data_IF_853831786510
#
_entry.id   IF_853831786510
#
_cell.length_a   1.000
_cell.length_b   1.000
_cell.length_c   1.000
_cell.angle_alpha   90.00
_cell.angle_beta   90.00
_cell.angle_gamma   90.00
#
_symmetry.space_group_name_H-M   'P 1'
#
loop_
_entity.id
_entity.type
_entity.pdbx_description
1 polymer ?
2 water ?
#
# COMPACT_ATOMS: atom_id res chain seq x y z
N UNK A 25 -5.89 6.15 -12.53
CA UNK A 25 -5.21 6.04 -11.21
C UNK A 25 -4.05 7.04 -11.10
N UNK A 26 -3.91 7.69 -9.95
CA UNK A 26 -2.77 8.58 -9.71
C UNK A 26 -1.43 7.85 -9.61
N UNK A 27 -1.46 6.65 -9.02
CA UNK A 27 -0.27 5.84 -8.81
C UNK A 27 -0.80 4.40 -8.86
N UNK A 28 -0.03 3.50 -9.46
CA UNK A 28 -0.35 2.07 -9.34
C UNK A 28 0.93 1.26 -9.37
N UNK A 29 0.94 0.17 -8.60
CA UNK A 29 2.08 -0.74 -8.68
C UNK A 29 1.71 -2.12 -8.16
N UNK A 30 2.49 -3.11 -8.59
CA UNK A 30 2.25 -4.52 -8.20
C UNK A 30 2.74 -4.76 -6.77
N UNK A 31 1.83 -5.25 -5.92
CA UNK A 31 2.18 -5.52 -4.51
C UNK A 31 1.17 -6.44 -3.89
N UNK A 32 1.66 -7.32 -3.01
CA UNK A 32 0.76 -8.17 -2.18
C UNK A 32 0.44 -7.46 -0.89
N UNK A 33 -0.61 -7.94 -0.23
CA UNK A 33 -1.02 -7.38 1.06
C UNK A 33 -0.69 -8.34 2.19
N UNK A 34 -0.99 -7.91 3.41
CA UNK A 34 -0.90 -8.78 4.59
C UNK A 34 -2.13 -8.59 5.44
N UNK A 35 -2.41 -9.56 6.30
CA UNK A 35 -3.51 -9.41 7.24
C UNK A 35 -3.09 -9.91 8.60
N UNK A 36 -3.78 -9.43 9.62
CA UNK A 36 -3.62 -9.96 10.96
C UNK A 36 -4.47 -11.22 11.09
N UNK A 37 -3.79 -12.34 11.33
CA UNK A 37 -4.41 -13.62 11.58
C UNK A 37 -4.27 -13.87 13.08
N UNK A 38 -5.28 -13.45 13.84
CA UNK A 38 -5.21 -13.45 15.30
C UNK A 38 -4.26 -12.37 15.78
N UNK A 39 -3.11 -12.80 16.30
CA UNK A 39 -2.06 -11.91 16.77
C UNK A 39 -0.96 -11.71 15.70
N UNK A 40 -1.10 -12.42 14.58
CA UNK A 40 0.02 -12.62 13.65
C UNK A 40 -0.15 -11.90 12.31
N UNK A 41 0.79 -11.01 12.00
CA UNK A 41 0.84 -10.39 10.66
C UNK A 41 1.29 -11.44 9.65
N UNK A 42 0.42 -11.72 8.68
CA UNK A 42 0.58 -12.87 7.79
C UNK A 42 0.47 -12.38 6.35
N UNK A 43 1.55 -12.54 5.57
CA UNK A 43 1.49 -12.14 4.17
C UNK A 43 0.43 -12.93 3.39
N UNK A 44 -0.32 -12.20 2.57
CA UNK A 44 -1.26 -12.80 1.63
C UNK A 44 -0.49 -13.12 0.36
N UNK A 45 -0.65 -14.35 -0.15
CA UNK A 45 0.17 -14.83 -1.27
C UNK A 45 -0.26 -14.31 -2.64
N UNK A 46 -1.42 -13.68 -2.71
CA UNK A 46 -2.03 -13.30 -4.00
C UNK A 46 -1.29 -12.19 -4.72
N UNK A 47 -1.29 -12.26 -6.05
CA UNK A 47 -0.79 -11.15 -6.86
C UNK A 47 -1.79 -9.99 -6.74
N UNK A 48 -1.28 -8.82 -6.37
CA UNK A 48 -2.14 -7.67 -6.13
C UNK A 48 -1.67 -6.41 -6.80
N UNK A 49 -2.53 -5.40 -6.76
CA UNK A 49 -2.22 -4.10 -7.29
C UNK A 49 -2.61 -3.07 -6.25
N UNK A 50 -1.63 -2.27 -5.82
CA UNK A 50 -1.93 -1.08 -4.99
C UNK A 50 -2.15 0.07 -5.96
N UNK A 51 -3.20 0.84 -5.75
CA UNK A 51 -3.39 2.07 -6.53
C UNK A 51 -4.03 3.17 -5.72
N UNK A 52 -3.83 4.40 -6.17
CA UNK A 52 -4.47 5.55 -5.54
C UNK A 52 -5.30 6.24 -6.60
N UNK A 53 -6.55 6.52 -6.26
CA UNK A 53 -7.53 7.09 -7.19
C UNK A 53 -8.18 8.29 -6.50
N UNK A 54 -8.37 9.38 -7.24
CA UNK A 54 -9.17 10.49 -6.73
C UNK A 54 -10.57 10.42 -7.34
N UNK A 55 -11.58 10.46 -6.47
CA UNK A 55 -12.96 10.34 -6.92
C UNK A 55 -13.54 11.72 -7.17
N UNK A 56 -14.76 11.78 -7.71
CA UNK A 56 -15.28 13.08 -8.14
C UNK A 56 -15.76 13.98 -6.99
N UNK A 57 -15.76 13.44 -5.77
CA UNK A 57 -15.92 14.26 -4.57
C UNK A 57 -14.58 14.86 -4.09
N UNK A 58 -13.53 14.69 -4.90
CA UNK A 58 -12.15 15.14 -4.61
C UNK A 58 -11.41 14.31 -3.55
N UNK A 59 -12.05 13.27 -3.03
CA UNK A 59 -11.36 12.46 -2.00
C UNK A 59 -10.35 11.48 -2.61
N UNK A 60 -9.36 11.12 -1.79
CA UNK A 60 -8.23 10.30 -2.25
C UNK A 60 -8.39 8.93 -1.62
N UNK A 61 -8.46 7.89 -2.45
CA UNK A 61 -8.61 6.51 -1.99
C UNK A 61 -7.32 5.73 -2.23
N UNK A 62 -6.81 5.12 -1.16
CA UNK A 62 -5.70 4.17 -1.26
C UNK A 62 -6.33 2.77 -1.33
N UNK A 63 -6.04 2.03 -2.40
CA UNK A 63 -6.77 0.77 -2.69
C UNK A 63 -5.85 -0.40 -2.94
N UNK A 64 -6.34 -1.60 -2.63
CA UNK A 64 -5.65 -2.84 -3.02
C UNK A 64 -6.63 -3.73 -3.75
N UNK A 65 -6.22 -4.20 -4.93
CA UNK A 65 -7.05 -5.03 -5.82
C UNK A 65 -6.39 -6.39 -6.00
N UNK A 66 -7.20 -7.47 -5.95
CA UNK A 66 -6.75 -8.82 -6.27
C UNK A 66 -6.67 -8.91 -7.79
N UNK A 67 -5.48 -9.16 -8.35
CA UNK A 67 -5.31 -9.19 -9.81
C UNK A 67 -6.04 -10.34 -10.48
N UNK A 68 -6.17 -11.46 -9.78
CA UNK A 68 -6.79 -12.68 -10.34
C UNK A 68 -8.31 -12.53 -10.47
N UNK A 69 -8.95 -12.05 -9.41
CA UNK A 69 -10.41 -11.91 -9.35
C UNK A 69 -10.89 -10.57 -9.85
N UNK A 70 -9.98 -9.57 -9.84
CA UNK A 70 -10.33 -8.19 -10.14
C UNK A 70 -10.96 -7.42 -8.99
N UNK A 71 -11.20 -8.10 -7.88
CA UNK A 71 -11.94 -7.52 -6.77
C UNK A 71 -11.11 -6.53 -5.97
N UNK A 72 -11.69 -5.36 -5.70
CA UNK A 72 -11.03 -4.38 -4.83
C UNK A 72 -11.38 -4.70 -3.38
N UNK A 73 -10.40 -5.17 -2.62
CA UNK A 73 -10.66 -5.64 -1.24
C UNK A 73 -10.46 -4.55 -0.20
N UNK A 74 -9.57 -3.61 -0.49
CA UNK A 74 -9.26 -2.53 0.43
C UNK A 74 -9.45 -1.20 -0.27
N UNK A 75 -10.13 -0.26 0.40
CA UNK A 75 -10.39 1.06 -0.18
C UNK A 75 -10.48 2.00 1.00
N UNK A 76 -9.40 2.76 1.21
CA UNK A 76 -9.27 3.67 2.37
C UNK A 76 -9.18 5.11 1.94
N UNK A 77 -10.07 5.96 2.46
CA UNK A 77 -9.97 7.39 2.19
C UNK A 77 -8.92 8.00 3.12
N UNK A 78 -7.95 8.67 2.51
CA UNK A 78 -6.78 9.18 3.21
C UNK A 78 -6.68 10.68 2.99
N UNK A 79 -6.51 11.43 4.07
CA UNK A 79 -6.33 12.88 4.01
C UNK A 79 -4.86 13.22 4.19
N UNK A 80 -4.42 14.43 3.76
CA UNK A 80 -3.03 14.79 3.94
C UNK A 80 -2.60 14.72 5.41
N UNK A 81 -1.41 14.19 5.63
CA UNK A 81 -0.83 14.03 6.96
C UNK A 81 -1.41 12.88 7.80
N UNK A 82 -2.40 12.14 7.27
CA UNK A 82 -2.91 10.96 7.98
C UNK A 82 -1.85 9.86 8.07
N UNK A 83 -1.10 9.69 6.98
CA UNK A 83 -0.30 8.49 6.73
C UNK A 83 1.10 8.80 6.26
N UNK A 84 2.01 7.85 6.50
CA UNK A 84 3.28 7.83 5.83
C UNK A 84 3.49 6.41 5.30
N UNK A 85 3.96 6.29 4.07
CA UNK A 85 4.29 4.99 3.50
C UNK A 85 5.80 4.86 3.55
N UNK A 86 6.31 3.74 4.08
CA UNK A 86 7.74 3.64 4.34
C UNK A 86 8.23 2.21 4.22
N UNK A 87 9.48 2.04 3.79
CA UNK A 87 10.06 0.69 3.80
C UNK A 87 10.23 0.20 5.25
N UNK A 88 10.00 -1.10 5.46
CA UNK A 88 10.30 -1.74 6.75
C UNK A 88 11.75 -2.27 6.72
N UNK A 89 12.68 -1.58 7.43
CA UNK A 89 14.12 -1.82 7.18
C UNK A 89 14.63 -3.22 7.52
N UNK A 90 14.11 -3.83 8.57
CA UNK A 90 14.72 -5.09 9.02
C UNK A 90 14.26 -6.36 8.26
N UNK A 91 13.43 -6.19 7.24
CA UNK A 91 12.96 -7.35 6.45
C UNK A 91 14.03 -7.68 5.45
N UNK A 92 14.60 -8.92 5.51
CA UNK A 92 15.70 -9.27 4.61
C UNK A 92 15.40 -9.15 3.12
N UNK A 93 14.14 -9.31 2.71
CA UNK A 93 13.79 -9.23 1.28
C UNK A 93 13.96 -7.79 0.79
N UNK A 94 13.80 -6.85 1.71
CA UNK A 94 13.80 -5.42 1.41
C UNK A 94 12.56 -4.98 0.64
N UNK A 95 11.56 -5.86 0.51
CA UNK A 95 10.38 -5.59 -0.33
C UNK A 95 9.17 -5.15 0.46
N UNK A 96 9.26 -5.18 1.79
CA UNK A 96 8.08 -4.90 2.62
C UNK A 96 7.97 -3.42 2.97
N UNK A 97 6.77 -2.86 2.78
CA UNK A 97 6.46 -1.46 3.07
C UNK A 97 5.25 -1.39 4.00
N UNK A 98 5.19 -0.33 4.79
CA UNK A 98 4.07 -0.13 5.69
C UNK A 98 3.41 1.21 5.42
N UNK A 99 2.09 1.19 5.43
CA UNK A 99 1.29 2.41 5.44
C UNK A 99 0.95 2.62 6.91
N UNK A 100 1.56 3.64 7.51
CA UNK A 100 1.43 3.86 8.95
C UNK A 100 0.57 5.08 9.17
N UNK A 101 -0.45 4.92 10.00
CA UNK A 101 -1.32 6.02 10.36
C UNK A 101 -0.74 6.74 11.56
N UNK A 102 -0.67 8.06 11.45
CA UNK A 102 -0.02 8.89 12.46
C UNK A 102 -0.86 8.99 13.72
N UNK A 103 -2.17 8.78 13.58
CA UNK A 103 -3.10 8.82 14.72
C UNK A 103 -3.77 7.46 14.95
N UNK A 104 -3.33 6.76 16.00
CA UNK A 104 -3.87 5.43 16.37
C UNK A 104 -2.90 4.27 16.12
N UNK A 105 -1.80 4.56 15.44
CA UNK A 105 -0.80 3.55 15.04
C UNK A 105 -1.37 2.32 14.29
N UNK A 106 -2.48 2.52 13.59
CA UNK A 106 -2.98 1.54 12.61
C UNK A 106 -1.89 1.38 11.56
N UNK A 107 -1.65 0.14 11.15
CA UNK A 107 -0.65 -0.15 10.10
C UNK A 107 -1.19 -1.14 9.09
N UNK A 108 -0.87 -0.92 7.82
CA UNK A 108 -1.13 -1.90 6.76
C UNK A 108 0.18 -2.20 6.07
N UNK A 109 0.47 -3.49 5.94
CA UNK A 109 1.71 -3.94 5.32
C UNK A 109 1.50 -4.45 3.90
N UNK A 110 2.48 -4.16 3.05
CA UNK A 110 2.46 -4.60 1.66
C UNK A 110 3.82 -5.12 1.29
N UNK A 111 3.86 -5.96 0.27
CA UNK A 111 5.14 -6.48 -0.20
C UNK A 111 5.23 -6.33 -1.72
N UNK A 112 6.27 -5.62 -2.17
CA UNK A 112 6.39 -5.30 -3.60
C UNK A 112 6.51 -6.58 -4.42
N UNK A 113 5.80 -6.60 -5.54
CA UNK A 113 5.75 -7.79 -6.40
C UNK A 113 6.37 -7.61 -7.78
N UNK A 114 6.84 -6.41 -8.09
CA UNK A 114 7.60 -6.24 -9.35
C UNK A 114 8.94 -7.06 -9.24
N UNK A 115 9.36 -7.80 -10.30
CA UNK A 115 10.44 -8.79 -10.04
C UNK A 115 11.79 -8.15 -9.70
N UNK A 116 12.08 -7.02 -10.35
CA UNK A 116 13.24 -6.21 -10.00
C UNK A 116 12.85 -5.18 -8.95
N UNK A 117 13.83 -4.75 -8.16
CA UNK A 117 13.57 -3.89 -7.02
C UNK A 117 13.79 -2.40 -7.33
N UNK A 118 14.23 -2.12 -8.56
CA UNK A 118 14.68 -0.78 -8.97
C UNK A 118 13.69 0.34 -8.71
N UNK A 119 12.40 0.02 -8.79
CA UNK A 119 11.37 1.04 -8.77
C UNK A 119 10.68 1.13 -7.42
N UNK A 120 11.06 0.27 -6.47
CA UNK A 120 10.36 0.23 -5.16
C UNK A 120 10.34 1.59 -4.47
N UNK A 121 11.50 2.23 -4.42
CA UNK A 121 11.60 3.46 -3.65
C UNK A 121 10.86 4.59 -4.35
N UNK A 122 10.85 4.55 -5.68
CA UNK A 122 10.07 5.54 -6.46
C UNK A 122 8.57 5.36 -6.32
N UNK A 123 8.12 4.10 -6.25
CA UNK A 123 6.69 3.86 -5.97
C UNK A 123 6.33 4.41 -4.59
N UNK A 124 7.20 4.17 -3.61
CA UNK A 124 7.00 4.67 -2.24
C UNK A 124 6.91 6.21 -2.23
N UNK A 125 7.81 6.88 -2.94
CA UNK A 125 7.79 8.35 -3.02
C UNK A 125 6.50 8.84 -3.64
N UNK A 126 6.05 8.17 -4.70
CA UNK A 126 4.82 8.56 -5.38
C UNK A 126 3.61 8.37 -4.47
N UNK A 127 3.61 7.30 -3.67
CA UNK A 127 2.49 7.14 -2.71
C UNK A 127 2.41 8.34 -1.75
N UNK A 128 3.53 8.69 -1.15
CA UNK A 128 3.52 9.79 -0.18
C UNK A 128 3.12 11.12 -0.83
N UNK A 129 3.60 11.34 -2.06
CA UNK A 129 3.18 12.54 -2.81
C UNK A 129 1.69 12.61 -3.09
N UNK A 130 1.10 11.49 -3.48
CA UNK A 130 -0.32 11.48 -3.84
C UNK A 130 -1.20 11.66 -2.60
N UNK A 131 -0.75 11.12 -1.47
CA UNK A 131 -1.57 11.14 -0.25
C UNK A 131 -1.47 12.45 0.51
N UNK A 132 -0.30 13.07 0.44
CA UNK A 132 -0.05 14.27 1.20
C UNK A 132 -0.15 15.53 0.30
N UNK A 133 -0.16 15.30 -1.02
CA UNK A 133 -0.67 16.25 -2.04
C UNK A 133 -1.87 15.69 -2.82
#
# INVERSE_FOLDING_TARGET
>A
GPGSTTSGALFPSLVPGSRGSSTKYLVEFRAGKMSLKGTTVTPDKRKGLVYIQQTDDSLIHFCWKDRTSGTVEDDLIIFPDDCEFKRVPQCPSGRVYVLKFKAGSKRLFFWMQEPKTDQDEEHCRKVNECLNNPPMPGSLGASGSSGHELSAL
#
